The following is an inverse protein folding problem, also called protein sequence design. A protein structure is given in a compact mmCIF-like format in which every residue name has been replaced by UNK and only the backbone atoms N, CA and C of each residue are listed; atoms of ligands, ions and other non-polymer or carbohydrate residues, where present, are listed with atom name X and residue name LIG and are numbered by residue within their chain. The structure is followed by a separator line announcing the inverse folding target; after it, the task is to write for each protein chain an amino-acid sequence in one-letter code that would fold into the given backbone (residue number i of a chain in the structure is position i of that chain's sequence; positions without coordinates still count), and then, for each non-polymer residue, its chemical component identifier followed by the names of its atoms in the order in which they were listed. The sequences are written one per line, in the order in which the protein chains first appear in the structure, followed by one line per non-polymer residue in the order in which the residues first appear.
data_IF_123628837902
#
_entry.id   IF_123628837902
#
_cell.length_a   1.000
_cell.length_b   1.000
_cell.length_c   1.000
_cell.angle_alpha   90.00
_cell.angle_beta   90.00
_cell.angle_gamma   90.00
#
_symmetry.space_group_name_H-M   'P 1'
#
loop_
_entity.id
_entity.type
_entity.pdbx_description
1 polymer ?
#
# COMPACT_ATOMS: atom_id res chain seq x y z
N UNK A 1 -10.06 -30.67 -13.22
CA UNK A 1 -9.03 -30.39 -12.71
C UNK A 1 -8.94 -28.44 -12.38
N UNK A 2 -10.10 -27.90 -11.63
CA UNK A 2 -9.94 -26.67 -11.03
C UNK A 2 -11.00 -26.63 -9.87
N UNK A 3 -10.79 -26.29 -8.72
CA UNK A 3 -10.87 -26.05 -7.60
C UNK A 3 -11.64 -24.66 -7.63
N UNK A 4 -12.45 -23.92 -7.16
CA UNK A 4 -13.15 -22.62 -6.81
C UNK A 4 -12.02 -22.03 -6.15
N UNK A 5 -11.74 -21.00 -6.93
CA UNK A 5 -10.29 -20.08 -6.74
C UNK A 5 -10.51 -18.97 -5.40
N UNK A 6 -10.22 -19.61 -4.44
CA UNK A 6 -11.12 -18.97 -2.86
C UNK A 6 -10.10 -18.07 -2.69
N UNK A 7 -9.26 -17.18 -3.40
CA UNK A 7 -8.29 -16.27 -3.45
C UNK A 7 -8.82 -15.36 -3.25
N UNK A 8 -9.05 -14.59 -1.62
CA UNK A 8 -9.60 -13.29 -1.66
C UNK A 8 -9.12 -12.00 -2.07
N UNK A 9 -7.39 -12.13 -2.24
CA UNK A 9 -6.66 -11.10 -2.86
C UNK A 9 -7.21 -10.55 -4.31
N UNK A 10 -6.85 -9.30 -4.26
CA UNK A 10 -7.22 -8.70 -5.49
C UNK A 10 -6.81 -9.07 -6.74
N UNK A 11 -7.41 -9.62 -7.63
CA UNK A 11 -5.91 -9.96 -8.86
C UNK A 11 -6.68 -8.83 -9.82
N UNK A 12 -5.75 -8.35 -10.34
CA UNK A 12 -5.55 -6.84 -11.11
C UNK A 12 -5.11 -5.16 -10.24
N UNK A 13 -4.97 -4.44 -11.25
CA UNK A 13 -4.24 -2.81 -10.66
C UNK A 13 -2.93 -3.25 -10.28
N UNK A 14 -2.59 -2.71 -8.84
CA UNK A 14 -1.07 -2.27 -8.48
C UNK A 14 -0.83 -2.84 -7.23
N UNK A 15 -0.11 -3.55 -6.92
CA UNK A 15 0.40 -3.84 -5.67
C UNK A 15 2.15 -3.22 -5.32
N UNK A 16 2.37 -2.82 -4.09
CA UNK A 16 3.64 -2.72 -3.35
C UNK A 16 3.56 -3.50 -2.15
N UNK A 17 4.83 -4.25 -2.08
CA UNK A 17 5.38 -5.06 -1.07
C UNK A 17 6.19 -4.21 -0.40
N UNK A 18 5.14 -4.15 0.85
CA UNK A 18 5.40 -3.26 2.00
C UNK A 18 7.05 -4.31 3.21
N UNK A 19 8.04 -3.70 3.24
CA UNK A 19 9.27 -3.99 4.13
C UNK A 19 9.70 -2.76 4.85
N UNK A 20 10.34 -3.10 5.78
CA UNK A 20 11.23 -1.89 6.78
C UNK A 20 12.25 -1.02 6.09
N UNK A 21 11.89 -0.03 6.07
CA UNK A 21 12.50 1.45 5.45
C UNK A 21 14.10 0.83 5.67
N UNK A 22 14.51 1.36 4.06
CA UNK A 22 16.04 0.53 3.86
C UNK A 22 16.99 2.12 4.99
N UNK A 23 17.03 3.06 4.86
CA UNK A 23 17.66 4.10 4.75
C UNK A 23 17.38 4.92 6.58
N UNK A 24 16.66 3.87 7.37
CA UNK A 24 16.87 4.14 8.85
C UNK A 24 17.60 3.80 9.68
N UNK A 25 18.87 4.46 9.54
CA UNK A 25 20.51 4.12 10.56
C UNK A 25 19.90 4.55 11.91
N UNK A 26 18.85 4.78 12.38
CA UNK A 26 18.93 5.07 13.68
C UNK A 26 17.98 3.62 14.34
N UNK A 27 18.71 3.15 15.28
CA UNK A 27 17.81 2.54 16.18
C UNK A 27 16.45 2.68 16.79
N UNK A 28 15.57 3.93 15.70
CA UNK A 28 14.23 3.96 16.74
C UNK A 28 13.40 2.95 17.05
N UNK A 29 12.89 3.16 17.82
CA UNK A 29 12.43 2.13 18.85
C UNK A 29 10.50 1.95 18.61
N UNK A 30 10.75 2.40 17.02
CA UNK A 30 9.26 2.01 16.19
C UNK A 30 8.83 0.74 16.14
N UNK A 31 7.56 0.76 17.62
CA UNK A 31 7.14 -0.60 17.97
C UNK A 31 6.17 -1.60 17.33
N UNK A 32 6.23 -0.43 16.05
CA UNK A 32 5.25 -0.93 15.06
C UNK A 32 6.10 -1.36 13.49
N UNK A 33 6.48 -2.25 13.22
CA UNK A 33 6.89 -2.94 12.28
C UNK A 33 5.98 -3.31 11.32
N UNK A 34 5.88 -2.82 10.04
CA UNK A 34 4.62 -3.58 9.37
C UNK A 34 5.66 -4.26 8.25
N UNK A 35 4.78 -5.25 7.72
CA UNK A 35 5.47 -6.03 6.55
C UNK A 35 4.30 -6.36 5.79
N UNK A 36 4.49 -6.71 4.58
CA UNK A 36 3.01 -6.63 3.79
C UNK A 36 2.41 -6.49 2.26
N UNK A 37 1.49 -6.44 2.10
CA UNK A 37 1.42 -5.93 0.79
C UNK A 37 0.42 -4.54 0.73
N UNK A 38 0.37 -3.79 -0.37
CA UNK A 38 -0.36 -2.98 -0.71
C UNK A 38 -0.94 -2.73 -1.59
N UNK A 39 -2.61 -3.15 -2.07
CA UNK A 39 -3.21 -3.15 -3.33
C UNK A 39 -3.76 -2.09 -3.40
N UNK A 40 -3.62 -1.66 -4.76
CA UNK A 40 -4.94 -0.69 -5.30
C UNK A 40 -5.42 -1.44 -6.63
N UNK A 41 -6.86 -1.00 -6.46
CA UNK A 41 -7.42 -1.91 -6.98
C UNK A 41 -8.96 -1.59 -7.46
N UNK A 42 -10.25 -1.97 -8.14
CA UNK A 42 -11.59 -1.46 -8.59
C UNK A 42 -12.06 -2.36 -8.43
N UNK A 43 -12.63 -2.79 -7.03
CA UNK A 43 -14.15 -3.94 -7.14
C UNK A 43 -14.53 -4.05 -8.36
N UNK A 44 -14.95 -5.55 -9.26
CA UNK A 44 -15.26 -5.88 -9.81
C UNK A 44 -15.13 -5.38 -11.02
N UNK A 45 -13.69 -4.75 -11.52
CA UNK A 45 -12.91 -3.82 -12.78
C UNK A 45 -11.55 -4.55 -12.75
N UNK A 46 -10.92 -5.72 -13.49
CA UNK A 46 -9.51 -5.92 -13.07
C UNK A 46 -8.42 -4.91 -13.56
N UNK A 47 -9.41 -4.86 -14.76
CA UNK A 47 -8.53 -4.02 -16.02
C UNK A 47 -8.69 -2.76 -15.96
N UNK A 48 -9.70 -2.27 -15.14
CA UNK A 48 -9.41 -0.82 -15.17
C UNK A 48 -8.15 -0.09 -14.75
N UNK A 49 -7.72 1.11 -15.76
CA UNK A 49 -6.76 2.15 -15.68
C UNK A 49 -6.59 2.52 -14.04
N UNK A 50 -7.94 2.82 -13.42
CA UNK A 50 -7.79 3.47 -12.40
C UNK A 50 -8.06 2.51 -10.94
N UNK A 51 -7.09 2.87 -10.22
CA UNK A 51 -7.93 2.17 -8.35
C UNK A 51 -8.66 3.01 -7.65
N UNK A 52 -9.66 2.37 -7.07
CA UNK A 52 -10.93 3.24 -6.54
C UNK A 52 -11.17 2.89 -5.10
N UNK A 53 -9.97 1.62 -4.77
CA UNK A 53 -9.77 1.46 -3.55
C UNK A 53 -8.04 1.05 -2.94
N UNK A 54 -7.95 1.51 -2.06
CA UNK A 54 -6.68 0.57 -1.41
C UNK A 54 -6.37 -0.38 -0.45
N UNK A 55 -6.04 -1.50 -0.15
CA UNK A 55 -6.26 -2.98 0.48
C UNK A 55 -4.88 -2.99 1.42
N UNK A 56 -4.99 -3.09 2.51
CA UNK A 56 -3.51 -3.46 3.04
C UNK A 56 -3.68 -4.95 3.61
N UNK A 57 -2.96 -5.83 3.22
CA UNK A 57 -2.78 -7.51 3.92
C UNK A 57 -1.44 -7.02 5.02
N UNK A 58 -1.43 -7.57 6.00
CA UNK A 58 -0.16 -7.57 7.55
C UNK A 58 -0.11 -8.98 6.63
N UNK A 59 1.03 -9.15 6.82
CA UNK A 59 1.92 -10.19 6.87
C UNK A 59 1.82 -11.06 8.50
N UNK A 60 2.50 -12.31 8.95
CA UNK A 60 1.85 -13.34 10.20
C UNK A 60 2.06 -12.52 11.23
N UNK A 61 1.86 -12.43 12.54
CA UNK A 61 1.79 -11.39 13.28
C UNK A 61 1.61 -10.41 13.03
N UNK A 62 1.08 -9.47 12.32
CA UNK A 62 1.05 -7.99 12.08
C UNK A 62 -0.70 -7.97 12.91
N UNK A 63 -0.49 -6.89 13.62
CA UNK A 63 -2.34 -6.38 14.02
C UNK A 63 -2.46 -5.18 13.53
N UNK A 64 -3.17 -5.34 12.59
CA UNK A 64 -3.57 -4.04 11.55
C UNK A 64 -4.71 -3.25 12.56
N UNK A 65 -5.33 -3.89 13.39
CA UNK A 65 -6.36 -3.17 14.13
C UNK A 65 -5.63 -1.92 14.70
N UNK A 66 -4.78 -2.55 15.94
CA UNK A 66 -3.66 -1.00 16.38
C UNK A 66 -3.15 -0.25 15.11
N UNK A 67 -3.13 -0.35 14.14
CA UNK A 67 -2.69 0.29 12.88
C UNK A 67 -3.87 1.13 12.06
N UNK A 68 -4.97 0.98 12.63
CA UNK A 68 -6.22 1.19 12.02
C UNK A 68 -6.37 2.89 11.15
N UNK A 69 -5.24 3.59 11.61
CA UNK A 69 -4.45 5.33 11.56
C UNK A 69 -3.54 5.36 11.05
N UNK A 70 -3.30 4.15 10.27
CA UNK A 70 -1.55 4.72 9.07
C UNK A 70 -2.43 5.71 8.29
N UNK A 71 -1.24 6.45 8.01
CA UNK A 71 -0.88 7.41 6.60
C UNK A 71 -0.18 6.80 5.84
N UNK A 72 -0.70 6.72 4.29
CA UNK A 72 -0.20 6.38 3.43
C UNK A 72 0.17 7.24 2.44
N UNK A 73 1.64 7.63 2.31
CA UNK A 73 2.56 8.59 1.07
C UNK A 73 2.83 8.13 0.11
N UNK A 74 1.93 8.23 -0.93
CA UNK A 74 3.22 7.73 -2.39
C UNK A 74 3.97 9.14 -2.83
N UNK A 75 5.35 8.65 -3.06
CA UNK A 75 6.11 9.82 -3.48
C UNK A 75 6.18 10.04 -4.70
N UNK A 76 7.14 11.28 -5.18
CA UNK A 76 7.03 11.48 -7.31
C UNK A 76 8.01 10.17 -7.09
N UNK A 77 9.20 10.25 -6.45
CA UNK A 77 10.45 9.30 -6.93
C UNK A 77 9.91 7.81 -6.39
N UNK A 78 10.38 7.28 -7.19
CA UNK A 78 10.41 5.71 -6.72
C UNK A 78 11.79 5.29 -6.22
N UNK A 79 12.80 5.81 -6.39
CA UNK A 79 14.07 5.44 -5.51
C UNK A 79 13.81 5.35 -3.83
N UNK A 80 14.29 4.28 -3.71
CA UNK A 80 14.11 3.86 -2.04
C UNK A 80 15.50 4.30 -1.31
N UNK A 81 16.31 4.42 -2.60
CA UNK A 81 17.76 5.15 -1.85
C UNK A 81 17.96 6.22 -1.35
N UNK A 82 17.29 7.38 -1.71
CA UNK A 82 17.30 8.48 -1.05
C UNK A 82 16.29 8.49 -0.04
N UNK A 83 16.60 9.80 0.75
CA UNK A 83 15.75 10.38 1.80
C UNK A 83 13.76 10.55 1.66
N UNK A 84 13.24 10.42 2.41
CA UNK A 84 12.21 10.77 2.22
C UNK A 84 11.98 11.63 2.28
N UNK A 85 12.83 13.04 2.59
CA UNK A 85 12.23 14.71 2.49
C UNK A 85 12.45 14.86 1.05
N UNK A 86 13.72 14.05 0.24
CA UNK A 86 13.96 14.00 -1.30
C UNK A 86 13.16 13.46 -2.20
N UNK A 87 12.16 12.80 -2.03
CA UNK A 87 11.35 11.90 -2.36
C UNK A 87 10.16 12.74 -3.25
N UNK A 88 9.86 14.04 -2.49
CA UNK A 88 8.62 14.59 -3.04
C UNK A 88 6.95 14.42 -2.54
N UNK A 89 6.26 14.84 -2.60
CA UNK A 89 4.98 14.15 -2.36
C UNK A 89 4.08 13.89 -3.59
N UNK A 90 3.49 13.10 -3.54
CA UNK A 90 2.49 12.96 -4.54
C UNK A 90 0.96 12.75 -4.25
N UNK A 91 0.89 11.88 -3.12
CA UNK A 91 -0.30 11.40 -2.60
C UNK A 91 -0.51 10.96 -1.55
N UNK A 92 -1.52 11.33 -0.79
CA UNK A 92 -1.52 11.20 1.13
C UNK A 92 -3.31 10.66 0.96
N UNK A 93 -2.98 9.75 2.16
CA UNK A 93 -4.49 9.26 2.37
C UNK A 93 -4.46 8.36 3.91
N UNK A 94 -4.96 8.94 4.72
CA UNK A 94 -5.41 7.72 5.84
C UNK A 94 -6.00 6.96 5.77
N UNK A 95 -5.55 5.56 6.32
CA UNK A 95 -6.53 4.41 6.32
C UNK A 95 -7.58 4.56 7.44
N UNK A 96 -7.63 6.13 7.92
CA UNK A 96 -9.38 6.22 9.18
C UNK A 96 -10.24 5.69 8.62
N UNK A 97 -11.53 4.89 9.08
CA UNK A 97 -12.04 4.59 8.29
C UNK A 97 -12.53 3.24 7.08
N UNK A 98 -11.27 3.07 7.11
CA UNK A 98 -11.16 1.26 6.50
C UNK A 98 -11.66 0.77 6.58
N UNK A 99 -12.65 -0.11 6.26
CA UNK A 99 -13.08 -1.42 6.52
C UNK A 99 -12.40 -2.70 6.87
N UNK A 100 -12.27 -3.74 8.02
CA UNK A 100 -11.86 -4.61 8.38
C UNK A 100 -12.34 -6.03 8.12
N UNK A 101 -11.42 -6.22 7.58
CA UNK A 101 -11.66 -7.97 6.65
C UNK A 101 -11.37 -9.13 7.30
N UNK A 102 -11.19 -10.42 6.77
CA UNK A 102 -10.49 -11.22 6.99
C UNK A 102 -9.88 -11.82 8.49
N UNK A 103 -11.36 -11.55 9.56
CA UNK A 103 -10.29 -11.15 11.04
C UNK A 103 -9.66 -10.46 11.58
N UNK A 104 -9.41 -9.03 10.46
CA UNK A 104 -8.18 -7.93 11.15
C UNK A 104 -7.19 -7.99 10.65
N UNK A 105 -6.90 -9.44 9.54
CA UNK A 105 -5.73 -9.18 9.00
C UNK A 105 -5.50 -8.37 7.66
N UNK A 106 -6.80 -7.62 6.81
CA UNK A 106 -6.64 -6.91 6.13
C UNK A 106 -7.40 -6.03 6.49
N UNK A 107 -6.63 -4.21 5.76
CA UNK A 107 -7.67 -2.93 5.74
C UNK A 107 -8.36 -2.62 4.04
N UNK A 108 -9.69 -2.49 4.48
CA UNK A 108 -9.74 -2.13 2.79
C UNK A 108 -10.49 -0.30 2.96
N UNK A 109 -9.58 0.43 2.01
CA UNK A 109 -9.94 1.96 2.41
C UNK A 109 -10.69 2.17 0.57
N UNK A 110 -11.89 2.84 0.35
CA UNK A 110 -12.34 3.36 -0.83
C UNK A 110 -11.79 4.71 -0.25
N UNK A 111 -10.87 4.82 -1.78
CA UNK A 111 -10.61 6.40 -1.94
C UNK A 111 -11.38 7.42 -2.49
N UNK A 112 -10.72 8.39 -1.87
CA UNK A 112 -11.70 9.71 -2.43
C UNK A 112 -11.71 9.99 -3.49
N UNK A 113 -10.70 9.94 -4.15
CA UNK A 113 -10.27 10.19 -5.65
C UNK A 113 -9.62 8.97 -6.28
N UNK A 114 -10.33 8.47 -7.52
CA UNK A 114 -9.61 7.11 -8.29
C UNK A 114 -8.14 7.72 -8.45
N UNK A 115 -7.30 6.88 -8.63
CA UNK A 115 -5.89 7.07 -8.98
C UNK A 115 -4.80 6.25 -9.95
N UNK A 116 -4.58 7.04 -11.07
CA UNK A 116 -4.19 6.38 -12.16
C UNK A 116 -3.18 5.37 -12.03
N UNK A 117 -3.47 4.31 -12.17
CA UNK A 117 -2.41 3.05 -12.40
C UNK A 117 -1.38 2.80 -14.00
N UNK A 118 -0.88 4.29 -14.41
CA UNK A 118 -0.07 3.84 -15.05
C UNK A 118 1.76 4.26 -14.78
N UNK A 119 2.59 4.35 -15.89
CA UNK A 119 3.57 4.57 -15.52
C UNK A 119 3.82 6.05 -15.71
N UNK A 120 4.65 6.79 -14.91
CA UNK A 120 4.58 8.24 -15.04
C UNK A 120 3.38 9.29 -14.75
N UNK A 121 3.82 10.64 -15.30
CA UNK A 121 3.08 11.90 -15.50
C UNK A 121 1.86 11.38 -14.00
N UNK A 122 0.66 11.39 -13.89
CA UNK A 122 -0.31 11.14 -12.78
C UNK A 122 -0.69 9.81 -12.08
N UNK A 123 0.09 8.76 -12.93
CA UNK A 123 0.36 7.10 -12.59
C UNK A 123 0.77 6.81 -11.80
N UNK A 124 0.97 5.77 -10.57
CA UNK A 124 1.21 6.05 -9.73
C UNK A 124 2.44 4.46 -9.73
N UNK A 125 2.58 3.63 -11.14
CA UNK A 125 3.00 2.48 -11.11
C UNK A 125 4.87 3.18 -11.16
N UNK A 126 5.64 2.40 -10.25
CA UNK A 126 7.38 2.79 -10.35
C UNK A 126 7.13 3.70 -8.94
N UNK A 127 6.03 3.81 -8.09
CA UNK A 127 6.97 5.00 -7.07
C UNK A 127 7.05 4.65 -6.25
N UNK A 128 7.20 5.14 -5.01
CA UNK A 128 7.77 4.49 -3.54
C UNK A 128 6.30 5.09 -2.91
N UNK A 129 6.01 4.14 -2.33
CA UNK A 129 5.01 3.92 -0.90
C UNK A 129 5.56 3.85 0.48
N UNK A 130 5.31 5.38 1.64
CA UNK A 130 5.66 4.88 2.63
C UNK A 130 4.33 5.09 3.81
N UNK A 131 4.79 3.50 4.63
CA UNK A 131 3.27 3.94 5.84
C UNK A 131 3.83 4.56 6.62
N UNK A 132 3.02 5.19 7.17
CA UNK A 132 3.28 5.99 8.84
C UNK A 132 2.38 5.55 9.71
N UNK A 133 2.76 5.15 11.19
CA UNK A 133 2.03 5.76 12.17
C UNK A 133 1.17 6.94 11.85
N UNK A 134 -0.37 7.04 12.11
CA UNK A 134 -1.10 8.12 12.13
C UNK A 134 -0.89 9.48 13.75
N UNK A 135 0.11 9.25 14.28
CA UNK A 135 0.39 9.85 15.37
C UNK A 135 1.54 10.83 14.99
N UNK A 136 2.54 9.89 14.40
CA UNK A 136 4.05 10.57 13.86
C UNK A 136 4.52 10.03 12.37
N UNK A 137 4.57 11.14 11.79
CA UNK A 137 5.36 11.01 10.60
C UNK A 137 6.34 11.07 9.99
N UNK A 138 7.54 10.93 11.08
CA UNK A 138 8.59 10.87 11.15
C UNK A 138 9.75 9.84 10.77
N UNK A 139 8.72 9.01 10.70
CA UNK A 139 9.33 7.57 10.36
C UNK A 139 8.18 6.83 10.13
N UNK A 140 8.93 6.11 8.64
CA UNK A 140 7.99 5.27 8.12
C UNK A 140 7.92 3.90 8.89
N UNK A 141 6.70 3.36 9.27
CA UNK A 141 6.56 1.89 9.57
C UNK A 141 6.83 0.79 8.35
N UNK A 142 6.85 1.10 7.21
CA UNK A 142 7.11 0.33 6.10
C UNK A 142 7.20 1.21 4.52
N UNK A 143 8.32 0.39 3.47
CA UNK A 143 7.98 1.17 2.22
C UNK A 143 7.83 0.29 1.23
N UNK A 144 7.12 0.49 0.00
CA UNK A 144 7.61 -0.25 -0.65
C UNK A 144 7.67 0.47 -2.06
N UNK A 145 7.58 -0.38 -3.74
CA UNK A 145 7.40 0.28 -4.58
C UNK A 145 6.20 -0.27 -5.63
N UNK A 146 5.04 0.60 -5.63
CA UNK A 146 4.19 0.28 -6.30
C UNK A 146 4.44 -0.41 -7.77
N UNK A 147 3.88 -1.92 -8.01
CA UNK A 147 4.13 -2.34 -9.17
C UNK A 147 2.89 -2.67 -9.68
N UNK A 148 3.32 -3.41 -11.11
CA UNK A 148 1.93 -3.90 -11.83
C UNK A 148 1.41 -5.03 -11.41
N UNK A 149 -0.32 -5.53 -10.95
CA UNK A 149 -0.52 -6.51 -10.54
C UNK A 149 -1.20 -7.33 -11.21
N UNK A 150 -1.14 -7.66 -12.64
CA UNK A 150 -1.65 -8.52 -13.78
C UNK A 150 -2.68 -9.77 -12.91
N UNK A 151 -3.33 -9.84 -13.49
CA UNK A 151 -4.28 -11.23 -13.60
C UNK A 151 -4.31 -11.40 -15.26
N UNK A 152 -3.02 -12.73 -15.01
CA UNK A 152 -3.47 -13.45 -16.54
C UNK A 152 -4.81 -13.71 -17.12
N UNK A 153 -5.21 -13.05 -17.87
CA UNK A 153 -6.43 -13.22 -18.70
C UNK A 153 -5.57 -14.75 -19.76
N UNK A 154 -6.96 -15.89 -18.61
CA UNK A 154 -6.58 -17.05 -19.45
C UNK A 154 -7.79 -17.22 -20.41
#
# INVERSE_FOLDING_TARGET
MCGPDTCTKPRGGALAVLNHPCSQHSPSISKQRLRGDLAFHTPGEPGCSFATHARITGGEGCDLQSLSEMIVVIHQSGDLTRKLEDCGLFQRFAFSGASILENGSTLELALKRPVSLEVGDDGIIGRRVSVFPGTEMDHACAEGIVGFNFVNAL
#
